data_IF_137974901459
#
_entry.id   IF_137974901459
#
_cell.length_a   1.000
_cell.length_b   1.000
_cell.length_c   1.000
_cell.angle_alpha   90.00
_cell.angle_beta   90.00
_cell.angle_gamma   90.00
#
_symmetry.space_group_name_H-M   'P 1'
#
loop_
_entity.id
_entity.type
_entity.pdbx_description
1 polymer ?
#
# COMPACT_ATOMS: atom_id res chain seq x y z
N UNK A 1 -1.88 1.38 -13.22
CA UNK A 1 -2.05 1.07 -11.89
C UNK A 1 -1.55 -0.12 -11.85
N UNK A 2 -1.52 -1.46 -12.16
CA UNK A 2 -1.28 -2.92 -12.06
C UNK A 2 0.55 -2.69 -12.36
N UNK A 3 0.83 -2.35 -13.15
CA UNK A 3 2.11 -2.24 -13.99
C UNK A 3 2.96 -1.47 -12.95
N UNK A 4 2.74 -0.50 -12.34
CA UNK A 4 2.95 0.44 -11.34
C UNK A 4 3.53 -0.53 -10.39
N UNK A 5 2.39 -0.49 -9.86
CA UNK A 5 2.57 -1.62 -8.19
C UNK A 5 3.44 -2.65 -8.56
N UNK A 6 3.43 -3.50 -9.42
CA UNK A 6 4.45 -4.72 -10.29
C UNK A 6 5.60 -4.16 -10.06
N UNK A 7 6.13 -2.70 -10.49
CA UNK A 7 7.40 -2.76 -11.06
C UNK A 7 8.28 -1.88 -9.61
N UNK A 8 7.34 -1.59 -8.83
CA UNK A 8 7.62 -0.10 -7.74
C UNK A 8 7.54 -0.83 -6.52
N UNK A 9 6.56 -1.59 -6.22
CA UNK A 9 6.36 -2.15 -4.75
C UNK A 9 6.02 -3.97 -5.14
N UNK A 10 7.21 -4.25 -5.71
CA UNK A 10 7.28 -5.36 -6.12
C UNK A 10 7.88 -6.19 -4.85
N UNK A 11 8.61 -7.54 -4.54
CA UNK A 11 9.27 -8.24 -3.46
C UNK A 11 10.18 -7.02 -2.92
N UNK A 12 11.22 -6.59 -3.68
CA UNK A 12 12.32 -5.80 -3.19
C UNK A 12 11.80 -4.60 -3.84
N UNK A 13 12.15 -3.93 -2.38
CA UNK A 13 11.82 -2.28 -2.25
C UNK A 13 12.99 -1.58 -1.66
N UNK A 14 12.64 -0.24 -2.59
CA UNK A 14 14.02 0.87 -2.44
C UNK A 14 13.11 2.23 -1.63
N UNK A 15 13.64 2.74 -1.41
CA UNK A 15 13.10 4.50 -0.83
C UNK A 15 12.61 5.03 -2.18
N UNK A 16 13.43 5.09 -3.27
CA UNK A 16 13.33 5.76 -4.13
C UNK A 16 12.38 4.86 -4.85
N UNK A 17 12.30 3.95 -5.06
CA UNK A 17 11.40 3.31 -5.99
C UNK A 17 9.38 3.21 -5.67
N UNK A 18 9.71 3.30 -3.97
CA UNK A 18 8.70 3.79 -3.00
C UNK A 18 8.28 5.32 -3.78
N UNK A 19 9.04 6.08 -3.18
CA UNK A 19 8.55 7.22 -3.79
C UNK A 19 8.04 7.58 -5.28
N UNK A 20 8.84 6.90 -6.40
CA UNK A 20 8.37 6.68 -8.01
C UNK A 20 7.36 6.23 -8.11
N UNK A 21 6.86 5.36 -7.50
CA UNK A 21 5.21 4.68 -7.48
C UNK A 21 4.47 5.47 -6.63
N UNK A 22 4.44 6.17 -5.34
CA UNK A 22 3.81 6.75 -5.24
C UNK A 22 3.47 8.15 -5.83
N UNK A 23 4.39 8.67 -6.38
CA UNK A 23 4.35 10.00 -7.38
C UNK A 23 3.20 9.23 -8.80
N UNK A 24 3.49 8.22 -9.17
CA UNK A 24 2.72 7.48 -9.95
C UNK A 24 1.14 7.50 -10.05
N UNK A 25 1.26 6.82 -8.62
CA UNK A 25 -0.18 6.29 -7.96
C UNK A 25 -0.95 7.05 -7.98
N UNK A 26 -0.51 8.84 -7.33
CA UNK A 26 -0.85 9.95 -7.15
C UNK A 26 -1.27 10.72 -8.77
N UNK A 27 -0.74 10.48 -9.80
CA UNK A 27 -1.05 10.81 -11.04
C UNK A 27 -2.04 9.92 -11.37
N UNK A 28 -2.20 8.80 -11.24
CA UNK A 28 -3.38 7.71 -11.92
C UNK A 28 -4.75 8.37 -11.29
N UNK A 29 -4.82 8.86 -9.82
CA UNK A 29 -5.73 9.09 -9.21
C UNK A 29 -6.44 9.97 -9.46
N UNK A 30 -5.61 10.88 -10.12
CA UNK A 30 -5.71 12.60 -10.45
C UNK A 30 -6.53 12.11 -12.04
N UNK A 31 -5.66 11.45 -12.88
CA UNK A 31 -6.29 11.08 -14.03
C UNK A 31 -8.12 10.55 -13.93
N UNK A 32 -8.04 9.02 -12.97
CA UNK A 32 -9.23 8.18 -12.73
C UNK A 32 -10.55 9.62 -11.99
N UNK A 33 -10.05 11.12 -11.88
CA UNK A 33 -11.11 11.88 -11.73
C UNK A 33 -11.99 12.70 -13.13
N UNK A 34 -11.31 12.03 -13.90
CA UNK A 34 -11.74 12.69 -15.49
C UNK A 34 -12.57 11.27 -16.24
N UNK A 35 -12.47 10.38 -15.82
CA UNK A 35 -13.28 9.02 -15.94
C UNK A 35 -14.85 8.94 -15.66
N UNK A 36 -15.64 8.46 -17.18
CA UNK A 36 -17.08 8.80 -17.09
C UNK A 36 -17.32 7.17 -17.48
N UNK A 37 -18.39 7.07 -16.46
CA UNK A 37 -19.43 5.71 -17.05
C UNK A 37 -20.16 6.11 -17.90
N UNK A 38 -19.92 5.34 -19.35
CA UNK A 38 -20.78 5.45 -20.66
C UNK A 38 -22.06 4.70 -20.86
N UNK A 39 -22.08 3.47 -20.17
CA UNK A 39 -23.52 3.24 -20.12
C UNK A 39 -24.57 3.72 -18.54
N UNK A 40 -25.53 4.01 -19.42
CA UNK A 40 -26.59 4.70 -18.65
C UNK A 40 -27.93 3.40 -17.62
N UNK A 41 -27.34 2.36 -18.09
CA UNK A 41 -28.70 1.46 -17.81
C UNK A 41 -28.52 1.02 -16.21
N UNK A 42 -29.57 0.80 -15.56
CA UNK A 42 -29.51 0.40 -14.26
C UNK A 42 -29.60 -0.36 -13.95
N UNK A 43 -29.74 -2.17 -15.07
CA UNK A 43 -29.94 -2.81 -14.71
C UNK A 43 -28.41 -3.69 -15.25
N UNK A 44 -27.51 -4.53 -14.37
CA UNK A 44 -26.42 -5.02 -15.35
C UNK A 44 -25.22 -3.95 -15.92
N UNK A 45 -25.34 -2.87 -14.79
CA UNK A 45 -24.31 -2.18 -15.36
C UNK A 45 -22.61 -2.37 -14.92
N UNK A 46 -22.28 -3.18 -15.34
CA UNK A 46 -20.72 -3.56 -15.03
C UNK A 46 -19.93 -2.32 -15.32
N UNK A 47 -19.86 -1.53 -16.19
CA UNK A 47 -19.21 -0.45 -16.08
C UNK A 47 -18.93 0.74 -15.21
N UNK A 48 -19.88 0.53 -14.79
CA UNK A 48 -20.57 1.40 -13.19
C UNK A 48 -19.49 0.55 -12.23
N UNK A 49 -19.84 -0.62 -12.14
CA UNK A 49 -18.96 -1.78 -11.29
C UNK A 49 -17.65 -1.37 -11.07
N UNK A 50 -16.45 -1.85 -12.33
CA UNK A 50 -16.00 -1.35 -12.84
C UNK A 50 -14.74 -0.15 -12.44
N UNK A 51 -15.60 1.14 -12.45
CA UNK A 51 -15.24 2.28 -12.17
C UNK A 51 -15.38 2.49 -10.55
N UNK A 52 -15.76 2.51 -9.82
CA UNK A 52 -16.27 1.79 -8.60
C UNK A 52 -14.90 0.90 -7.93
N UNK A 53 -14.80 0.06 -8.47
CA UNK A 53 -13.97 -1.02 -7.63
C UNK A 53 -12.53 -0.74 -8.18
N UNK A 54 -11.75 0.09 -9.56
CA UNK A 54 -11.05 1.15 -9.84
C UNK A 54 -10.70 1.75 -8.71
N UNK A 55 -11.65 2.48 -8.62
CA UNK A 55 -11.01 3.86 -7.32
C UNK A 55 -10.74 3.06 -6.17
N UNK A 56 -11.29 1.78 -5.83
CA UNK A 56 -11.27 1.54 -4.47
C UNK A 56 -9.78 1.07 -4.48
N UNK A 57 -9.65 0.05 -5.75
CA UNK A 57 -8.08 -0.07 -5.92
C UNK A 57 -7.09 0.93 -5.91
N UNK A 58 -7.07 1.76 -6.65
CA UNK A 58 -6.19 3.04 -6.59
C UNK A 58 -6.33 3.38 -5.18
N UNK A 59 -6.99 4.06 -4.54
CA UNK A 59 -7.26 4.00 -2.49
C UNK A 59 -5.88 3.08 -1.89
N UNK A 60 -6.82 1.94 -1.84
CA UNK A 60 -5.75 0.89 -1.38
C UNK A 60 -3.75 0.57 -1.99
N UNK A 61 -4.15 1.14 -3.25
CA UNK A 61 -2.70 1.47 -3.87
C UNK A 61 -1.80 2.13 -2.85
N UNK A 62 -2.06 3.44 -2.95
CA UNK A 62 -1.47 4.55 -2.23
C UNK A 62 -1.55 4.22 -0.91
N UNK A 63 -2.44 3.61 -0.32
CA UNK A 63 -2.30 2.97 1.30
C UNK A 63 -1.28 1.85 1.25
N UNK A 64 -1.00 1.13 0.44
CA UNK A 64 0.40 0.30 0.44
C UNK A 64 1.48 0.76 0.18
N UNK A 65 1.58 1.46 -0.49
CA UNK A 65 3.14 2.49 -0.56
C UNK A 65 3.36 3.23 0.22
N UNK A 66 2.58 4.03 0.70
CA UNK A 66 2.59 4.54 1.61
C UNK A 66 3.28 3.78 3.04
N UNK A 67 2.35 2.72 2.86
CA UNK A 67 2.83 1.61 4.38
C UNK A 67 4.13 1.25 4.29
N UNK A 68 3.96 1.12 2.77
CA UNK A 68 5.56 0.36 2.80
C UNK A 68 6.91 1.22 2.54
N UNK A 69 6.77 2.64 2.08
CA UNK A 69 7.36 3.55 2.21
C UNK A 69 8.00 3.65 3.59
N UNK A 70 7.00 3.90 4.47
CA UNK A 70 7.26 4.63 6.08
C UNK A 70 8.15 3.56 6.98
N UNK A 71 7.42 2.17 6.65
CA UNK A 71 8.22 1.08 7.55
C UNK A 71 9.74 0.87 6.85
N UNK A 72 10.44 1.28 7.63
CA UNK A 72 12.13 1.54 7.50
C UNK A 72 12.59 0.10 8.09
N UNK A 73 12.18 -1.15 7.35
CA UNK A 73 12.55 -2.73 8.17
C UNK A 73 12.32 -3.47 6.56
N UNK A 74 13.16 -4.72 7.07
CA UNK A 74 12.32 -5.29 6.31
C UNK A 74 11.79 -6.96 7.20
N UNK A 75 10.75 -7.56 7.01
CA UNK A 75 9.75 -8.41 7.79
C UNK A 75 8.80 -9.17 6.97
N UNK A 76 9.13 -10.24 6.76
CA UNK A 76 7.85 -11.54 6.00
C UNK A 76 8.17 -11.08 4.40
N UNK A 77 7.07 -10.91 3.75
CA UNK A 77 6.61 -10.32 2.70
C UNK A 77 6.91 -8.92 2.33
N UNK A 78 7.47 -8.20 2.85
CA UNK A 78 8.13 -6.63 3.02
C UNK A 78 9.43 -6.74 2.92
N UNK A 79 9.91 -7.06 1.54
CA UNK A 79 11.26 -6.66 2.05
C UNK A 79 11.92 -5.09 1.65
N UNK A 80 12.92 -4.41 2.29
CA UNK A 80 13.73 -2.92 1.76
C UNK A 80 14.90 -3.27 2.34
N UNK A 81 15.59 -3.32 0.66
CA UNK A 81 17.00 -3.50 0.21
C UNK A 81 17.87 -2.51 0.80
N UNK A 82 17.14 -1.27 0.95
CA UNK A 82 17.98 -0.37 1.72
C UNK A 82 17.71 -0.42 3.25
N UNK A 83 16.55 -1.45 3.74
CA UNK A 83 16.77 -1.80 5.43
C UNK A 83 16.86 -3.30 5.48
N UNK A 84 18.06 -4.10 5.34
CA UNK A 84 17.56 -5.26 5.03
C UNK A 84 17.34 -6.36 6.53
N UNK A 85 17.55 -5.69 7.48
CA UNK A 85 17.17 -6.82 9.09
C UNK A 85 16.34 -5.99 9.03
N UNK A 86 15.69 -7.04 10.24
CA UNK A 86 14.04 -6.73 11.23
C UNK A 86 14.74 -6.04 12.77
N UNK A 87 13.56 -5.39 12.45
CA UNK A 87 13.88 -4.16 13.94
C UNK A 87 12.97 -4.00 14.69
N UNK A 88 13.01 -5.13 15.91
CA UNK A 88 11.87 -4.76 16.67
C UNK A 88 12.09 -3.90 18.05
N UNK A 89 12.89 -2.94 17.53
CA UNK A 89 13.03 -2.35 18.44
C UNK A 89 11.98 -1.39 18.12
N UNK A 90 12.20 -0.92 17.23
CA UNK A 90 11.43 -0.14 16.49
C UNK A 90 10.32 -0.44 15.56
N UNK A 91 9.79 -1.64 15.23
CA UNK A 91 8.86 -1.93 14.22
C UNK A 91 8.14 -3.05 14.59
N UNK A 92 8.58 -3.12 16.09
CA UNK A 92 7.41 -4.60 16.73
C UNK A 92 5.97 -3.49 16.64
N UNK A 93 5.39 -3.45 15.77
CA UNK A 93 4.30 -2.83 15.80
C UNK A 93 3.05 -2.80 14.11
N UNK A 94 1.86 -3.13 14.27
CA UNK A 94 1.25 -2.99 13.27
C UNK A 94 0.87 -1.57 12.83
N UNK A 95 0.93 -1.40 11.23
CA UNK A 95 0.61 -0.25 10.65
C UNK A 95 -0.67 0.03 10.57
N UNK A 96 -1.48 1.12 11.06
CA UNK A 96 -2.64 1.24 10.54
C UNK A 96 -2.96 2.55 9.80
N UNK A 97 -3.51 2.40 8.86
CA UNK A 97 -3.98 3.26 7.47
C UNK A 97 -5.57 3.67 7.84
N UNK A 98 -6.03 4.99 7.84
CA UNK A 98 -6.82 6.07 7.82
C UNK A 98 -6.87 6.52 6.65
N UNK A 99 -7.99 6.26 6.15
CA UNK A 99 -8.53 7.30 4.79
C UNK A 99 -8.76 9.04 5.44
N UNK A 100 -7.95 9.85 4.93
CA UNK A 100 -8.13 10.97 5.12
C UNK A 100 -8.33 11.59 4.19
N UNK A 101 -8.71 13.05 3.70
CA UNK A 101 -8.73 14.07 2.65
C UNK A 101 -7.28 14.29 2.11
N UNK A 102 -6.40 14.10 2.66
CA UNK A 102 -4.83 14.67 2.53
C UNK A 102 -4.22 13.25 1.78
N UNK A 103 -5.05 12.17 1.82
CA UNK A 103 -4.35 10.74 1.80
C UNK A 103 -4.30 10.08 3.09
N UNK A 104 -3.67 8.91 3.14
CA UNK A 104 -3.63 7.79 4.03
C UNK A 104 -2.80 8.47 5.21
N UNK A 105 -3.68 8.75 6.54
CA UNK A 105 -2.76 8.84 7.72
C UNK A 105 -2.72 7.38 8.08
N UNK A 106 -0.83 7.03 8.65
CA UNK A 106 -0.47 6.29 9.35
C UNK A 106 -0.55 6.59 11.05
N UNK A 107 -1.29 5.55 11.35
CA UNK A 107 -0.87 5.21 13.03
C UNK A 107 -0.54 4.10 13.31
N UNK A 108 0.22 3.37 14.23
CA UNK A 108 0.63 2.26 14.60
C UNK A 108 0.59 2.11 16.14
N UNK A 109 -0.02 0.28 16.11
CA UNK A 109 -0.02 0.12 17.35
C UNK A 109 0.74 -1.20 17.89
N UNK A 110 1.04 -1.40 19.26
CA UNK A 110 1.89 -2.55 19.34
C UNK A 110 1.46 -3.74 19.01
N UNK A 111 2.57 -4.65 18.46
CA UNK A 111 2.39 -5.97 18.31
C UNK A 111 1.72 -6.54 20.01
N UNK A 112 0.78 -7.51 20.60
CA UNK A 112 0.49 -8.37 21.73
C UNK A 112 1.13 -9.87 21.27
N UNK A 113 2.78 -9.88 22.24
CA UNK A 113 3.01 -11.58 22.36
C UNK A 113 2.34 -12.14 23.38
N UNK A 114 1.68 -13.26 23.22
CA UNK A 114 1.13 -13.84 23.99
C UNK A 114 1.98 -14.82 25.51
N UNK A 115 2.72 -15.93 24.57
CA UNK A 115 3.35 -17.01 24.80
C UNK A 115 4.80 -17.22 24.45
N UNK A 116 5.11 -16.64 23.45
CA UNK A 116 6.72 -16.80 23.04
C UNK A 116 7.08 -15.77 22.77
N UNK A 117 8.70 -15.40 22.95
CA UNK A 117 9.51 -14.26 22.57
C UNK A 117 9.88 -13.95 20.99
N UNK A 118 9.57 -12.88 20.34
CA UNK A 118 9.82 -12.70 19.06
C UNK A 118 11.51 -13.14 18.85
N UNK A 119 11.47 -14.26 17.97
CA UNK A 119 12.55 -14.42 17.24
C UNK A 119 12.84 -14.35 16.11
N UNK A 120 14.00 -14.39 15.78
CA UNK A 120 14.57 -14.05 14.35
C UNK A 120 13.97 -15.45 13.81
N UNK A 121 13.30 -15.72 12.12
CA UNK A 121 13.23 -16.77 11.19
C UNK A 121 14.15 -17.25 10.52
N UNK A 122 14.45 -18.73 11.16
CA UNK A 122 15.08 -18.89 10.19
C UNK A 122 14.55 -20.16 9.03
N UNK A 123 14.52 -19.83 7.87
CA UNK A 123 14.09 -20.26 7.02
C UNK A 123 14.66 -21.42 5.78
#
# INVERSE_FOLDING_TARGET
MQQTMDRYVGIYRTEADLLEGLRQIRAIQKRFEQVRVVDRSNVYNLNLTDALETGHMLELAEVIVVGAFARTESRGAHSRVDYPSRDDAHWMRHTLARKTPEGPNLTYAPVGYTRWEPKERVY
#
